data_IF_723167001449
#
_entry.id   IF_723167001449
#
_cell.length_a   1.000
_cell.length_b   1.000
_cell.length_c   1.000
_cell.angle_alpha   90.00
_cell.angle_beta   90.00
_cell.angle_gamma   90.00
#
_symmetry.space_group_name_H-M   'P 1'
#
loop_
_entity.id
_entity.type
_entity.pdbx_description
1 polymer ?
#
# COMPACT_ATOMS: atom_id res chain seq x y z
N UNK A 1 -37.12 -16.93 -56.52
CA UNK A 1 -37.09 -16.59 -55.28
C UNK A 1 -36.21 -17.54 -53.86
N UNK A 2 -34.85 -17.61 -54.09
CA UNK A 2 -33.39 -17.09 -53.85
C UNK A 2 -33.90 -16.11 -52.49
N UNK A 3 -33.32 -16.38 -51.52
CA UNK A 3 -32.38 -16.93 -50.77
C UNK A 3 -31.39 -17.79 -49.66
N UNK A 4 -30.68 -18.48 -49.93
CA UNK A 4 -30.32 -19.74 -49.17
C UNK A 4 -29.42 -19.25 -47.82
N UNK A 5 -30.04 -19.56 -46.92
CA UNK A 5 -28.88 -20.03 -45.53
C UNK A 5 -27.66 -20.57 -46.16
N UNK A 6 -26.14 -19.50 -45.68
CA UNK A 6 -25.13 -20.02 -46.13
C UNK A 6 -23.97 -19.11 -45.30
N UNK A 7 -24.01 -18.89 -44.28
CA UNK A 7 -23.08 -18.14 -44.09
C UNK A 7 -22.72 -18.83 -41.93
N UNK A 8 -22.55 -20.09 -41.98
CA UNK A 8 -22.09 -20.38 -40.66
C UNK A 8 -21.10 -21.65 -40.59
N UNK A 9 -20.39 -21.58 -41.81
CA UNK A 9 -19.21 -22.45 -41.74
C UNK A 9 -17.77 -21.81 -42.70
N UNK A 10 -17.26 -20.84 -42.08
CA UNK A 10 -16.05 -20.17 -42.71
C UNK A 10 -15.67 -18.85 -41.53
N UNK A 11 -15.15 -19.26 -40.55
CA UNK A 11 -13.72 -18.49 -39.34
C UNK A 11 -13.64 -19.15 -38.11
N UNK A 12 -12.97 -20.35 -38.38
CA UNK A 12 -12.09 -21.25 -37.60
C UNK A 12 -11.57 -22.40 -38.40
N UNK A 13 -10.13 -21.16 -39.19
CA UNK A 13 -8.87 -21.53 -39.54
C UNK A 13 -8.00 -20.33 -39.24
N UNK A 14 -7.55 -19.20 -38.47
CA UNK A 14 -6.59 -18.41 -38.53
C UNK A 14 -5.57 -18.56 -36.93
N UNK A 15 -5.53 -19.64 -36.50
CA UNK A 15 -5.05 -20.34 -34.93
C UNK A 15 -4.15 -20.72 -35.19
N UNK A 16 -3.13 -20.71 -36.21
CA UNK A 16 -2.15 -21.67 -35.84
C UNK A 16 -0.88 -21.85 -36.96
N UNK A 17 -0.44 -20.68 -37.13
CA UNK A 17 0.91 -20.34 -37.43
C UNK A 17 1.58 -18.98 -36.71
N UNK A 18 2.52 -19.19 -35.65
CA UNK A 18 3.39 -18.53 -35.62
C UNK A 18 4.33 -19.06 -34.62
N UNK A 19 5.40 -19.93 -34.64
CA UNK A 19 6.26 -20.71 -34.08
C UNK A 19 7.41 -20.57 -34.69
N UNK A 20 8.32 -19.98 -33.65
CA UNK A 20 9.91 -20.36 -34.06
C UNK A 20 10.35 -18.62 -34.57
N UNK A 21 11.04 -17.73 -34.33
CA UNK A 21 12.34 -16.61 -34.86
C UNK A 21 12.89 -16.49 -33.42
N UNK A 22 13.79 -17.57 -33.04
CA UNK A 22 14.70 -16.94 -32.07
C UNK A 22 15.86 -17.69 -32.91
N UNK A 23 16.73 -16.07 -32.85
CA UNK A 23 18.36 -16.17 -33.27
C UNK A 23 18.66 -14.99 -33.56
N UNK A 24 19.62 -14.35 -32.70
CA UNK A 24 20.58 -13.04 -32.94
C UNK A 24 20.92 -12.82 -31.54
N UNK A 25 22.02 -12.82 -31.13
CA UNK A 25 23.16 -12.86 -31.57
C UNK A 25 24.46 -13.12 -30.46
N UNK A 26 25.63 -13.63 -30.55
CA UNK A 26 26.82 -13.11 -29.35
C UNK A 26 27.63 -11.82 -30.20
N UNK A 27 28.17 -11.35 -28.79
CA UNK A 27 29.04 -10.51 -28.71
C UNK A 27 29.89 -9.73 -27.93
N UNK A 28 30.96 -9.82 -27.37
CA UNK A 28 31.29 -8.94 -26.53
C UNK A 28 32.40 -7.55 -26.61
N UNK A 29 32.70 -7.08 -25.27
CA UNK A 29 33.63 -5.87 -25.59
C UNK A 29 33.73 -4.69 -25.09
N UNK A 30 33.41 -4.22 -24.15
CA UNK A 30 34.34 -2.99 -23.37
C UNK A 30 34.67 -1.88 -24.07
N UNK A 31 34.52 -0.59 -23.30
CA UNK A 31 35.26 1.01 -23.19
C UNK A 31 34.42 2.29 -23.30
N UNK A 32 34.42 2.65 -21.80
CA UNK A 32 34.74 4.01 -21.60
C UNK A 32 33.76 5.59 -21.92
N UNK A 33 32.65 5.78 -20.89
CA UNK A 33 32.81 6.80 -20.47
C UNK A 33 31.72 8.15 -20.77
N UNK A 34 30.42 8.44 -20.00
CA UNK A 34 30.76 9.86 -19.46
C UNK A 34 29.27 9.78 -18.48
N UNK A 35 29.42 10.84 -17.88
CA UNK A 35 28.51 10.81 -16.36
C UNK A 35 27.08 11.73 -17.27
N UNK A 36 26.49 10.65 -16.73
CA UNK A 36 24.69 11.21 -16.24
C UNK A 36 24.34 10.95 -14.46
N UNK A 37 24.05 12.48 -14.28
CA UNK A 37 23.75 12.68 -12.94
C UNK A 37 22.12 12.16 -13.35
N UNK A 38 21.78 10.70 -12.99
CA UNK A 38 20.22 10.07 -12.67
C UNK A 38 19.89 10.87 -11.70
N UNK A 39 19.13 11.82 -10.94
CA UNK A 39 17.94 11.59 -9.87
C UNK A 39 17.68 10.35 -9.66
N UNK A 40 17.93 9.58 -8.38
CA UNK A 40 17.29 9.14 -7.98
C UNK A 40 16.17 9.47 -7.34
N UNK A 41 15.27 8.74 -8.27
CA UNK A 41 14.02 8.17 -7.70
C UNK A 41 14.23 7.24 -6.32
N UNK A 42 13.76 7.69 -5.20
CA UNK A 42 13.82 7.00 -3.78
C UNK A 42 12.73 6.08 -3.67
N UNK A 43 12.47 5.31 -4.47
CA UNK A 43 11.65 4.25 -4.24
C UNK A 43 11.77 3.71 -2.79
N UNK A 44 10.79 3.62 -2.14
CA UNK A 44 11.09 2.36 -0.83
C UNK A 44 10.94 1.32 -1.02
N UNK A 45 12.04 0.53 -1.30
CA UNK A 45 12.36 -0.56 -1.31
C UNK A 45 12.40 -0.58 0.08
N UNK A 46 11.53 -1.69 0.82
CA UNK A 46 11.18 -1.86 2.20
C UNK A 46 12.49 -2.22 2.45
N UNK A 47 12.59 -1.47 4.22
CA UNK A 47 14.34 -1.72 4.64
C UNK A 47 14.05 -3.48 4.93
N UNK A 48 15.09 -3.98 3.78
CA UNK A 48 15.69 -5.19 4.12
C UNK A 48 16.42 -5.60 5.27
N UNK A 49 15.31 -6.31 6.23
CA UNK A 49 15.84 -6.53 7.65
C UNK A 49 17.38 -6.94 7.42
N UNK A 50 18.26 -5.71 8.19
CA UNK A 50 20.02 -6.46 7.72
C UNK A 50 19.75 -7.36 8.19
N UNK A 51 20.06 -8.85 8.24
CA UNK A 51 20.74 -10.04 8.08
C UNK A 51 21.11 -10.39 10.12
N UNK A 52 21.79 -9.00 9.97
CA UNK A 52 22.83 -9.43 11.55
C UNK A 52 21.84 -8.67 13.20
N UNK A 53 20.52 -8.92 12.62
CA UNK A 53 19.44 -8.61 13.74
C UNK A 53 18.09 -9.25 14.60
N UNK A 54 19.02 -11.07 13.99
CA UNK A 54 18.28 -11.95 14.65
C UNK A 54 18.72 -12.07 15.87
N UNK A 55 17.77 -12.56 16.81
CA UNK A 55 18.23 -12.94 18.13
C UNK A 55 18.99 -14.30 18.25
N UNK A 56 20.04 -14.63 18.77
CA UNK A 56 20.59 -15.86 18.23
C UNK A 56 20.20 -17.18 18.34
N UNK A 57 18.89 -17.05 19.02
CA UNK A 57 18.13 -18.20 19.32
C UNK A 57 16.79 -18.10 18.52
N UNK A 58 16.52 -17.31 17.36
CA UNK A 58 15.27 -17.82 16.49
C UNK A 58 15.85 -18.86 15.57
N UNK A 59 14.77 -19.99 15.94
CA UNK A 59 14.36 -21.13 15.22
C UNK A 59 13.39 -21.23 14.40
N UNK A 60 13.10 -21.14 12.73
CA UNK A 60 12.25 -21.33 12.47
C UNK A 60 11.31 -22.93 12.46
N UNK A 61 10.67 -22.83 13.23
CA UNK A 61 9.92 -24.09 13.13
C UNK A 61 8.24 -24.13 12.88
N UNK A 62 7.83 -24.94 11.86
CA UNK A 62 6.45 -25.20 11.64
C UNK A 62 5.78 -25.58 12.86
N UNK A 63 5.06 -24.79 13.58
CA UNK A 63 4.55 -25.37 14.50
C UNK A 63 3.09 -26.11 14.22
N UNK A 64 2.98 -26.65 14.54
CA UNK A 64 1.73 -27.87 14.39
C UNK A 64 0.09 -26.83 14.45
N UNK A 65 -0.22 -26.94 13.23
CA UNK A 65 -1.53 -26.23 13.19
C UNK A 65 -2.89 -26.88 12.93
N UNK A 66 -4.03 -27.00 13.54
CA UNK A 66 -4.96 -27.64 13.46
C UNK A 66 -6.28 -27.01 12.50
N UNK A 67 -6.28 -26.90 11.30
CA UNK A 67 -6.71 -26.47 10.09
C UNK A 67 -6.23 -26.14 9.21
N UNK A 68 -6.35 -25.70 8.12
CA UNK A 68 -6.16 -24.71 6.67
C UNK A 68 -5.57 -23.29 6.62
N UNK A 69 -4.51 -23.08 6.03
CA UNK A 69 -3.97 -21.95 5.91
C UNK A 69 -4.26 -21.27 4.18
N UNK A 70 -4.35 -20.72 3.84
CA UNK A 70 -3.71 -19.64 2.73
C UNK A 70 -2.54 -19.05 2.50
N UNK A 71 -2.08 -19.22 1.37
CA UNK A 71 -0.62 -18.14 0.97
C UNK A 71 -0.87 -16.93 1.44
N UNK A 72 0.10 -16.23 2.19
CA UNK A 72 0.46 -15.26 2.81
C UNK A 72 -0.32 -15.10 4.70
N UNK A 73 -1.14 -16.40 4.63
CA UNK A 73 -1.32 -15.90 6.15
C UNK A 73 -0.52 -16.70 7.38
N UNK A 74 0.51 -17.05 7.24
CA UNK A 74 1.55 -17.29 8.23
C UNK A 74 2.79 -16.19 8.42
N UNK A 75 2.78 -15.71 9.48
CA UNK A 75 3.60 -14.68 9.47
C UNK A 75 4.73 -15.27 10.71
N UNK A 76 5.87 -15.07 10.17
CA UNK A 76 7.30 -15.15 11.83
C UNK A 76 7.23 -13.81 12.29
N UNK A 77 7.06 -13.45 13.53
CA UNK A 77 7.89 -12.20 13.89
C UNK A 77 8.91 -12.54 15.25
N UNK A 78 9.88 -12.78 15.03
CA UNK A 78 11.43 -12.85 15.41
C UNK A 78 11.42 -12.05 16.76
N UNK A 79 11.57 -11.05 16.31
CA UNK A 79 11.71 -10.21 17.45
C UNK A 79 10.53 -10.15 19.04
N UNK A 80 9.35 -10.93 18.63
CA UNK A 80 8.92 -11.34 19.68
C UNK A 80 8.80 -12.92 19.76
N UNK A 81 9.64 -13.53 19.35
CA UNK A 81 9.47 -14.53 19.67
C UNK A 81 7.77 -15.87 19.04
N UNK A 82 7.38 -14.64 18.25
CA UNK A 82 5.88 -15.39 18.17
C UNK A 82 5.76 -15.83 16.52
N UNK A 83 4.33 -16.29 16.30
CA UNK A 83 4.09 -17.23 14.61
C UNK A 83 2.66 -16.58 14.83
N UNK A 84 2.26 -15.71 13.68
CA UNK A 84 0.62 -15.67 13.69
C UNK A 84 0.54 -16.69 12.27
N UNK A 85 -1.13 -16.76 12.49
CA UNK A 85 -1.33 -17.36 11.40
C UNK A 85 -3.11 -17.16 11.42
N UNK A 86 -3.39 -16.94 9.99
CA UNK A 86 -5.03 -16.82 9.90
C UNK A 86 -5.49 -18.62 8.98
N UNK A 87 -5.95 -18.80 9.63
CA UNK A 87 -6.59 -20.46 9.69
C UNK A 87 -8.38 -20.50 9.09
N UNK A 88 -8.47 -21.62 8.86
CA UNK A 88 -9.64 -22.31 8.35
C UNK A 88 -10.20 -23.36 9.29
N UNK A 89 -10.83 -23.26 10.39
CA UNK A 89 -10.83 -25.04 11.35
C UNK A 89 -12.72 -24.78 10.93
N UNK A 90 -12.71 -26.20 12.18
CA UNK A 90 -14.76 -26.83 11.77
C UNK A 90 -14.94 -25.54 12.87
N UNK A 91 -14.50 -24.58 13.60
CA UNK A 91 -15.64 -23.65 13.92
C UNK A 91 -15.38 -22.62 13.13
N UNK A 92 -15.45 -22.31 11.80
CA UNK A 92 -15.24 -21.59 11.17
C UNK A 92 -15.78 -22.21 9.86
N UNK A 93 -16.02 -22.82 9.87
CA UNK A 93 -16.43 -23.30 8.30
C UNK A 93 -17.50 -23.01 8.12
N UNK A 94 -18.52 -22.50 7.06
CA UNK A 94 -19.82 -22.48 6.40
C UNK A 94 -20.13 -23.92 5.83
N UNK A 95 -21.72 -24.44 6.23
CA UNK A 95 -22.34 -24.85 5.34
C UNK A 95 -22.60 -25.05 3.76
N UNK A 96 -22.70 -23.75 3.32
CA UNK A 96 -23.05 -23.65 1.90
C UNK A 96 -21.77 -23.38 1.46
N UNK A 97 -20.58 -22.56 1.87
CA UNK A 97 -19.58 -21.53 1.30
C UNK A 97 -18.19 -22.40 2.02
N UNK A 98 -18.19 -23.09 2.88
CA UNK A 98 -16.98 -23.72 3.10
C UNK A 98 -15.74 -23.32 4.09
N UNK A 99 -14.87 -23.51 3.50
CA UNK A 99 -13.90 -22.89 4.85
C UNK A 99 -13.69 -21.49 4.87
N UNK A 100 -14.01 -20.69 6.51
CA UNK A 100 -13.94 -19.53 6.10
C UNK A 100 -12.42 -19.14 6.90
N UNK A 101 -11.79 -18.33 6.24
CA UNK A 101 -10.27 -18.49 7.03
C UNK A 101 -10.37 -16.76 7.56
N UNK A 102 -10.69 -16.88 9.36
CA UNK A 102 -11.26 -15.68 10.02
C UNK A 102 -10.67 -16.30 11.67
N UNK A 103 -9.80 -17.49 11.69
CA UNK A 103 -9.39 -17.50 12.69
C UNK A 103 -7.81 -17.28 12.99
N UNK A 104 -7.31 -15.81 13.80
CA UNK A 104 -6.06 -15.54 14.45
C UNK A 104 -5.97 -16.28 15.48
N UNK A 105 -4.52 -16.93 15.22
CA UNK A 105 -3.67 -18.13 16.14
C UNK A 105 -2.51 -17.23 16.40
N UNK A 106 -2.50 -17.12 17.52
CA UNK A 106 -0.78 -16.65 17.84
C UNK A 106 -0.04 -17.60 18.79
N UNK A 107 1.04 -18.34 18.12
CA UNK A 107 1.54 -19.32 18.82
C UNK A 107 3.53 -18.71 19.22
N UNK A 108 4.10 -19.34 20.86
CA UNK A 108 5.38 -19.07 20.79
C UNK A 108 6.43 -19.98 19.59
N UNK A 109 7.10 -19.32 18.95
CA UNK A 109 7.91 -19.86 17.95
C UNK A 109 8.65 -21.05 18.29
N UNK A 110 9.24 -21.13 19.78
CA UNK A 110 10.08 -21.94 20.10
C UNK A 110 9.39 -23.48 21.07
N UNK A 111 8.85 -23.18 21.65
CA UNK A 111 7.69 -24.15 22.27
C UNK A 111 6.24 -24.27 20.99
N UNK A 112 6.08 -24.27 20.29
CA UNK A 112 4.99 -24.03 19.27
C UNK A 112 3.63 -23.97 20.92
N UNK A 113 3.42 -23.51 21.30
CA UNK A 113 2.53 -23.18 22.76
C UNK A 113 1.15 -21.82 21.86
N UNK A 114 0.12 -22.51 21.79
CA UNK A 114 -0.80 -21.23 21.37
C UNK A 114 -0.87 -20.29 22.74
N UNK A 115 -0.39 -19.43 22.29
CA UNK A 115 -0.58 -17.92 22.98
C UNK A 115 -1.73 -17.28 23.32
N UNK A 116 -2.66 -17.42 22.28
CA UNK A 116 -3.95 -16.75 22.02
C UNK A 116 -4.37 -17.36 20.76
N UNK A 117 -5.99 -17.31 20.36
CA UNK A 117 -6.69 -17.40 19.56
C UNK A 117 -8.57 -16.54 19.18
N UNK A 118 -8.29 -15.83 18.15
CA UNK A 118 -9.16 -15.08 18.23
C UNK A 118 -9.88 -15.07 17.02
N UNK A 119 -11.51 -15.39 17.05
CA UNK A 119 -12.17 -15.69 15.64
C UNK A 119 -12.64 -13.90 14.74
N UNK A 120 -12.06 -13.55 14.16
CA UNK A 120 -12.19 -12.41 13.17
C UNK A 120 -14.13 -12.62 13.05
N UNK A 121 -14.49 -11.38 13.05
CA UNK A 121 -16.16 -11.65 12.78
C UNK A 121 -15.87 -12.23 10.70
N UNK A 122 -17.48 -12.43 10.42
CA UNK A 122 -17.37 -12.57 9.14
C UNK A 122 -16.81 -11.38 8.48
N UNK A 123 -16.51 -11.67 7.51
CA UNK A 123 -15.89 -10.40 6.19
C UNK A 123 -17.39 -9.83 5.63
N UNK A 124 -17.60 -9.79 4.66
CA UNK A 124 -18.79 -9.46 3.60
C UNK A 124 -19.53 -10.62 3.39
N UNK A 125 -18.59 -11.78 3.21
CA UNK A 125 -19.33 -13.11 3.03
C UNK A 125 -18.32 -14.47 3.75
N UNK A 126 -18.51 -15.57 4.48
CA UNK A 126 -17.72 -16.48 4.94
C UNK A 126 -16.81 -16.86 3.73
N UNK A 127 -17.08 -16.68 2.31
CA UNK A 127 -15.78 -17.34 1.93
C UNK A 127 -14.88 -15.86 1.21
N UNK A 128 -14.79 -14.95 1.80
CA UNK A 128 -13.92 -13.52 1.77
C UNK A 128 -13.28 -13.89 3.16
N UNK A 129 -11.86 -14.36 2.69
CA UNK A 129 -10.92 -14.97 3.68
C UNK A 129 -10.14 -13.12 4.15
N UNK A 130 -9.51 -13.21 5.85
CA UNK A 130 -8.64 -12.31 5.75
C UNK A 130 -7.40 -12.92 5.29
N UNK A 131 -6.49 -11.57 5.46
CA UNK A 131 -5.40 -11.94 5.64
C UNK A 131 -4.05 -10.98 6.24
N UNK A 132 -2.98 -11.45 6.83
CA UNK A 132 -2.08 -10.71 7.28
C UNK A 132 -1.52 -9.72 6.02
N UNK A 133 -1.12 -8.90 6.72
CA UNK A 133 -0.64 -7.34 5.93
C UNK A 133 0.77 -8.31 5.25
N UNK A 134 1.29 -7.60 3.97
CA UNK A 134 2.78 -8.20 3.93
C UNK A 134 4.25 -7.57 4.30
N UNK A 135 3.33 -6.26 4.71
CA UNK A 135 4.67 -5.41 5.57
C UNK A 135 3.53 -5.18 6.76
N UNK A 136 3.83 -6.09 8.35
CA UNK A 136 2.73 -5.96 8.80
C UNK A 136 2.73 -6.03 9.91
N UNK A 137 4.09 -5.38 10.91
CA UNK A 137 4.64 -5.46 11.97
C UNK A 137 5.34 -4.28 12.18
N UNK A 138 4.60 -3.53 13.30
CA UNK A 138 4.95 -2.41 13.87
C UNK A 138 6.22 -2.67 14.72
N UNK A 139 7.07 -2.85 15.06
CA UNK A 139 8.38 -2.77 16.20
C UNK A 139 7.67 -1.57 17.30
N UNK A 140 7.18 -0.41 16.86
CA UNK A 140 7.25 0.76 17.09
C UNK A 140 5.85 0.64 18.69
N UNK A 141 4.83 0.21 18.04
CA UNK A 141 3.48 0.12 18.24
C UNK A 141 2.77 -1.27 18.66
N UNK A 142 3.92 -2.36 18.49
CA UNK A 142 3.23 -3.75 18.82
C UNK A 142 2.57 -3.98 17.97
N UNK A 143 1.74 -3.65 16.89
CA UNK A 143 0.91 -4.15 15.91
C UNK A 143 0.42 -5.05 15.00
N UNK A 144 -0.28 -5.79 14.69
CA UNK A 144 -0.47 -6.89 13.60
C UNK A 144 -1.36 -6.23 12.76
N UNK A 145 -1.47 -6.21 12.04
CA UNK A 145 -2.12 -5.67 10.45
C UNK A 145 -2.83 -7.11 10.26
N UNK A 146 -4.27 -6.70 9.62
CA UNK A 146 -4.95 -7.42 9.30
C UNK A 146 -5.92 -7.29 8.55
N UNK A 147 -6.38 -7.92 6.88
CA UNK A 147 -6.64 -7.11 6.31
C UNK A 147 -7.86 -7.79 5.54
N UNK A 148 -9.29 -7.51 5.39
CA UNK A 148 -10.78 -7.87 5.59
C UNK A 148 -10.60 -7.85 4.29
N UNK A 149 -12.32 -7.88 3.17
CA UNK A 149 -12.12 -7.27 2.18
C UNK A 149 -12.27 -5.82 2.51
N UNK A 150 -13.44 -4.70 3.16
CA UNK A 150 -14.08 -3.54 3.15
C UNK A 150 -13.50 -2.91 5.14
N UNK A 151 -12.83 -4.18 5.64
CA UNK A 151 -12.29 -3.84 6.71
C UNK A 151 -10.86 -4.10 7.26
N UNK A 152 -9.95 -3.43 8.11
CA UNK A 152 -8.57 -3.91 8.75
C UNK A 152 -8.85 -4.02 10.59
N UNK A 153 -8.25 -4.68 10.77
CA UNK A 153 -8.17 -4.83 12.39
C UNK A 153 -6.39 -4.75 12.42
N UNK A 154 -6.25 -4.22 13.89
CA UNK A 154 -4.90 -4.37 14.34
C UNK A 154 -5.03 -5.43 15.26
N UNK A 155 -4.13 -6.24 15.59
CA UNK A 155 -3.85 -7.06 16.62
C UNK A 155 -2.87 -6.68 17.55
N UNK A 156 -2.87 -6.01 18.73
CA UNK A 156 -2.24 -6.19 20.05
C UNK A 156 -1.29 -6.84 20.13
N UNK A 157 -0.17 -7.20 19.78
CA UNK A 157 0.79 -8.12 20.46
C UNK A 157 0.82 -8.29 22.01
N UNK A 158 1.10 -6.92 22.38
CA UNK A 158 1.14 -6.66 23.73
C UNK A 158 0.31 -7.34 24.60
N UNK A 159 -0.76 -6.46 24.57
CA UNK A 159 -1.97 -6.50 25.04
C UNK A 159 -2.41 -7.64 24.85
N UNK A 160 -2.29 -8.70 23.83
CA UNK A 160 -3.00 -9.83 23.09
C UNK A 160 -4.60 -9.44 22.97
N UNK A 161 -4.84 -8.74 22.15
CA UNK A 161 -6.05 -7.80 21.96
C UNK A 161 -6.35 -7.69 20.72
N UNK A 162 -7.77 -8.46 19.76
CA UNK A 162 -7.77 -7.70 18.68
C UNK A 162 -8.75 -6.30 18.79
N UNK A 163 -8.05 -5.31 18.24
CA UNK A 163 -8.73 -3.69 18.48
C UNK A 163 -9.84 -3.65 17.25
N UNK A 164 -10.59 -2.71 17.99
CA UNK A 164 -12.29 -2.86 17.18
C UNK A 164 -11.69 -2.65 15.12
N UNK A 165 -12.33 -2.69 14.53
CA UNK A 165 -12.69 -2.80 12.95
C UNK A 165 -12.34 -1.35 13.30
N UNK A 166 -11.26 -1.36 11.67
CA UNK A 166 -10.69 -0.02 11.08
C UNK A 166 -11.67 0.05 9.88
N UNK A 167 -12.05 1.11 9.25
CA UNK A 167 -12.75 1.55 8.29
C UNK A 167 -11.85 2.73 7.45
N UNK A 168 -11.62 2.80 6.09
CA UNK A 168 -11.05 3.71 5.58
C UNK A 168 -12.03 5.01 5.51
N UNK A 169 -11.16 6.32 5.67
CA UNK A 169 -11.92 7.14 5.69
C UNK A 169 -11.82 8.06 3.81
N UNK A 170 -12.05 8.60 3.15
CA UNK A 170 -11.53 9.23 2.14
C UNK A 170 -11.69 10.75 2.54
N UNK A 171 -11.06 11.72 1.77
CA UNK A 171 -11.53 13.47 1.85
C UNK A 171 -12.59 13.42 0.93
N UNK A 172 -12.03 12.85 -0.65
CA UNK A 172 -13.22 13.12 -1.44
C UNK A 172 -14.64 12.00 -1.30
N UNK A 173 -15.36 11.91 -1.54
CA UNK A 173 -16.47 11.18 -1.83
C UNK A 173 -16.21 9.70 -2.95
N UNK A 174 -16.63 8.78 -2.80
CA UNK A 174 -16.35 7.71 -3.38
C UNK A 174 -17.47 6.86 -4.04
N UNK A 175 -17.17 6.16 -5.18
CA UNK A 175 -18.25 5.81 -5.64
C UNK A 175 -18.27 4.30 -5.92
N UNK A 176 -18.50 3.58 -5.30
CA UNK A 176 -18.42 2.30 -5.66
C UNK A 176 -18.75 1.36 -7.36
N UNK A 177 -18.00 1.02 -7.74
CA UNK A 177 -18.24 0.34 -9.46
C UNK A 177 -18.53 -0.70 -9.52
N UNK A 178 -18.71 -1.50 -8.73
CA UNK A 178 -18.78 -2.72 -8.92
C UNK A 178 -18.53 -3.69 -7.13
N UNK A 179 -19.35 -4.65 -7.24
CA UNK A 179 -18.91 -5.54 -5.81
C UNK A 179 -17.34 -5.81 -5.24
N UNK A 180 -16.52 -5.38 -5.86
CA UNK A 180 -14.86 -5.50 -5.65
C UNK A 180 -14.62 -4.14 -4.98
N UNK A 181 -15.36 -3.26 -5.67
CA UNK A 181 -14.89 -1.65 -5.01
C UNK A 181 -15.09 -1.83 -3.28
N UNK A 182 -13.67 -1.18 -2.95
CA UNK A 182 -13.49 -1.35 -1.78
C UNK A 182 -12.79 -2.08 -0.76
N UNK A 183 -12.28 -3.06 -1.88
CA UNK A 183 -11.59 -4.20 -1.36
C UNK A 183 -10.39 -3.89 -1.55
N UNK A 184 -9.51 -4.11 0.41
CA UNK A 184 -8.14 -3.71 0.30
C UNK A 184 -6.92 -4.50 -0.08
N UNK A 185 -6.59 -4.00 -1.34
CA UNK A 185 -5.63 -4.51 -1.56
C UNK A 185 -4.18 -4.93 -0.76
N UNK A 186 -4.02 -3.75 -0.12
CA UNK A 186 -2.70 -3.60 0.25
C UNK A 186 -2.73 -2.81 1.38
N UNK A 187 -1.74 -3.08 2.62
CA UNK A 187 -1.92 -2.19 3.48
C UNK A 187 -0.13 -2.55 4.05
N UNK A 188 0.61 -1.41 4.37
CA UNK A 188 1.97 -1.19 4.79
C UNK A 188 2.27 -0.49 5.95
N UNK A 189 2.94 -0.97 6.59
CA UNK A 189 3.33 0.77 7.96
C UNK A 189 5.13 1.39 7.56
N UNK A 190 4.45 2.42 7.71
CA UNK A 190 5.08 3.53 7.12
C UNK A 190 5.81 4.37 8.68
N UNK A 191 6.70 4.22 9.36
CA UNK A 191 6.79 4.49 11.33
C UNK A 191 5.87 4.31 11.83
N UNK A 192 5.13 5.36 12.70
CA UNK A 192 3.72 4.75 13.52
C UNK A 192 2.48 5.24 12.28
N UNK A 193 2.44 4.82 11.11
CA UNK A 193 1.24 5.16 10.33
C UNK A 193 1.40 3.61 9.53
N UNK A 194 -0.36 3.39 9.52
CA UNK A 194 -0.65 2.30 8.26
C UNK A 194 -1.25 2.87 7.54
N UNK A 195 -0.57 2.88 6.52
CA UNK A 195 -1.12 3.28 5.12
C UNK A 195 -1.18 2.03 4.05
N UNK A 196 -2.72 2.24 3.34
CA UNK A 196 -2.75 1.61 1.92
C UNK A 196 -3.70 1.53 1.45
N UNK A 197 -4.13 0.80 0.41
CA UNK A 197 -4.91 0.81 -0.87
C UNK A 197 -6.10 0.32 -1.05
N UNK A 198 -7.86 0.33 -1.27
CA UNK A 198 -8.40 -0.15 -1.46
C UNK A 198 -9.13 0.05 -3.43
N UNK A 199 -9.76 -0.70 -3.97
CA UNK A 199 -9.82 -1.07 -4.93
C UNK A 199 -11.27 0.09 -5.36
N UNK A 200 -10.85 1.00 -6.59
CA UNK A 200 -11.21 1.99 -6.60
C UNK A 200 -11.82 3.12 -5.84
N UNK A 201 -11.19 3.22 -4.67
CA UNK A 201 -11.48 4.16 -3.57
C UNK A 201 -10.12 4.90 -3.55
N UNK A 202 -8.97 4.27 -3.91
CA UNK A 202 -7.55 4.68 -3.65
C UNK A 202 -7.24 4.56 -2.30
N UNK A 203 -6.32 5.68 -1.74
CA UNK A 203 -5.17 5.54 -0.82
C UNK A 203 -6.12 5.90 0.58
N UNK A 204 -5.53 5.38 1.47
CA UNK A 204 -6.31 5.79 3.02
C UNK A 204 -5.46 5.65 3.89
N UNK A 205 -5.02 6.18 5.06
CA UNK A 205 -4.25 5.94 6.57
C UNK A 205 -4.69 5.99 7.58
N UNK A 206 -4.22 5.47 8.37
CA UNK A 206 -4.50 5.30 9.61
C UNK A 206 -2.96 5.76 11.00
N UNK A 207 -3.72 6.94 11.74
CA UNK A 207 -2.63 6.43 13.04
C UNK A 207 -2.94 5.59 13.92
N UNK A 208 -1.28 5.22 14.05
CA UNK A 208 -1.35 4.34 14.93
C UNK A 208 -0.47 4.71 16.63
N UNK A 209 -0.14 5.99 16.43
CA UNK A 209 0.74 6.30 17.86
C UNK A 209 -0.21 6.60 19.40
N UNK A 210 -1.70 6.03 19.00
CA UNK A 210 -2.41 5.69 20.48
C UNK A 210 -3.00 4.04 20.27
N UNK A 211 -1.86 3.16 20.38
CA UNK A 211 -2.22 2.38 19.46
C UNK A 211 -3.39 1.22 20.11
N UNK A 212 -3.95 1.78 20.86
CA UNK A 212 -5.54 1.62 21.63
C UNK A 212 -6.68 1.70 20.82
N UNK A 213 -6.31 2.51 20.16
CA UNK A 213 -7.34 3.51 19.23
C UNK A 213 -6.67 4.30 17.89
N UNK A 214 -6.68 3.65 17.31
CA UNK A 214 -5.92 3.92 15.20
C UNK A 214 -7.11 4.99 14.84
N UNK A 215 -7.06 6.25 14.65
CA UNK A 215 -7.37 6.89 14.08
C UNK A 215 -7.32 6.98 12.54
N UNK A 216 -8.30 7.73 11.22
CA UNK A 216 -8.23 7.93 10.03
C UNK A 216 -7.05 9.20 10.12
N UNK A 217 -6.58 9.03 9.07
CA UNK A 217 -5.99 10.33 8.77
C UNK A 217 -6.29 10.83 6.80
N UNK A 218 -7.15 11.88 6.81
CA UNK A 218 -7.28 11.92 5.69
C UNK A 218 -6.39 12.94 5.35
N UNK A 219 -6.02 12.52 3.51
CA UNK A 219 -4.93 13.19 3.06
C UNK A 219 -5.14 14.82 3.19
N UNK A 220 -4.05 15.43 2.89
CA UNK A 220 -3.92 16.91 3.42
C UNK A 220 -4.48 17.53 1.94
N UNK A 221 -4.16 17.29 0.72
CA UNK A 221 -4.56 17.72 -0.75
C UNK A 221 -5.22 16.11 -1.50
N UNK A 222 -6.10 16.21 -2.12
CA UNK A 222 -6.59 15.09 -3.05
C UNK A 222 -7.12 15.46 -4.67
N UNK A 223 -6.44 14.61 -5.27
CA UNK A 223 -7.20 15.21 -6.52
C UNK A 223 -7.89 14.11 -7.41
N UNK A 224 -8.96 13.98 -7.94
CA UNK A 224 -9.61 12.95 -8.82
C UNK A 224 -8.75 13.10 -10.13
N UNK A 225 -8.63 12.27 -10.46
CA UNK A 225 -7.66 11.46 -11.64
C UNK A 225 -8.78 11.19 -12.42
N UNK A 226 -9.48 9.72 -12.15
CA UNK A 226 -10.79 9.04 -12.76
C UNK A 226 -11.62 9.21 -11.77
N UNK A 227 -13.18 8.41 -12.09
CA UNK A 227 -13.61 8.03 -11.07
C UNK A 227 -13.10 7.10 -10.16
N UNK A 228 -12.30 6.42 -10.10
CA UNK A 228 -11.86 5.32 -9.28
C UNK A 228 -10.63 5.38 -8.79
N UNK A 229 -9.84 6.49 -9.24
CA UNK A 229 -8.84 6.90 -9.08
C UNK A 229 -7.92 7.72 -8.31
N UNK A 230 -7.66 8.45 -7.51
CA UNK A 230 -7.23 9.77 -6.69
C UNK A 230 -5.18 9.61 -6.19
N UNK A 231 -5.32 10.81 -6.92
CA UNK A 231 -4.25 11.31 -6.11
C UNK A 231 -3.72 11.71 -4.93
N UNK A 232 -3.52 11.32 -3.67
CA UNK A 232 -3.81 11.17 -2.58
C UNK A 232 -2.24 12.38 -1.80
N UNK A 233 -1.86 13.23 -1.81
CA UNK A 233 -0.82 14.15 -0.65
C UNK A 233 -1.15 13.78 0.90
N UNK A 234 -0.34 13.25 1.40
CA UNK A 234 -0.24 13.01 2.85
C UNK A 234 0.66 13.86 3.62
N UNK A 235 0.60 14.57 4.72
CA UNK A 235 1.12 15.17 5.60
C UNK A 235 1.79 14.22 6.68
N UNK A 236 2.54 13.70 7.29
CA UNK A 236 2.86 12.84 8.13
C UNK A 236 4.34 13.31 8.96
N UNK A 237 3.54 13.83 10.50
CA UNK A 237 4.69 13.92 11.12
C UNK A 237 5.48 12.88 11.42
N UNK A 238 7.02 13.38 11.01
CA UNK A 238 8.69 11.80 11.23
C UNK A 238 8.93 12.19 12.58
N UNK A 239 9.25 10.74 12.86
CA UNK A 239 10.16 10.46 13.98
C UNK A 239 11.47 11.17 13.90
N UNK A 240 11.98 11.85 13.05
CA UNK A 240 13.27 12.44 12.58
C UNK A 240 12.98 13.89 13.02
N UNK A 241 11.59 14.20 13.15
CA UNK A 241 11.55 15.51 13.56
C UNK A 241 10.56 16.12 12.16
N UNK A 242 9.75 17.67 12.40
CA UNK A 242 9.25 17.84 10.58
C UNK A 242 8.34 16.64 10.54
N UNK A 243 7.96 17.55 9.42
CA UNK A 243 6.85 16.65 8.04
C UNK A 243 7.15 15.88 7.51
N UNK A 244 7.03 14.74 6.62
CA UNK A 244 7.54 13.94 5.47
C UNK A 244 5.66 13.92 4.77
N UNK A 245 6.39 14.32 3.32
CA UNK A 245 5.00 14.44 2.07
C UNK A 245 5.42 13.11 1.79
N UNK A 246 4.08 12.11 1.81
CA UNK A 246 3.53 10.84 1.23
C UNK A 246 2.59 11.02 -0.27
N UNK A 247 2.76 10.76 -1.65
CA UNK A 247 2.04 10.28 -2.47
C UNK A 247 1.86 8.81 -2.70
N UNK A 248 1.37 7.88 -1.90
CA UNK A 248 1.48 6.72 -2.11
C UNK A 248 0.37 6.53 -3.10
N UNK A 249 0.95 5.23 -3.75
CA UNK A 249 0.73 4.68 -5.04
C UNK A 249 0.07 3.20 -5.34
N UNK A 250 -0.77 2.74 -5.77
CA UNK A 250 -0.94 1.55 -6.24
C UNK A 250 -0.50 0.85 -7.53
N UNK A 251 0.02 -0.02 -8.34
CA UNK A 251 0.60 -0.09 -9.46
C UNK A 251 -0.84 -1.36 -9.89
N UNK A 252 -1.64 -1.16 -10.76
CA UNK A 252 -2.65 -2.14 -10.53
C UNK A 252 -1.90 -3.59 -11.51
N UNK A 253 -1.15 -3.26 -12.60
CA UNK A 253 -0.82 -4.27 -13.51
C UNK A 253 0.53 -5.01 -12.56
N UNK A 254 1.20 -4.07 -12.21
CA UNK A 254 2.30 -4.63 -11.41
C UNK A 254 2.23 -5.27 -9.85
N UNK A 255 0.57 -5.25 -9.37
CA UNK A 255 0.50 -5.24 -7.97
C UNK A 255 1.29 -4.47 -6.61
N UNK A 256 2.31 -3.50 -7.23
CA UNK A 256 3.20 -2.69 -6.57
C UNK A 256 2.48 -2.05 -5.64
N UNK A 257 2.58 -1.82 -4.61
CA UNK A 257 2.56 -0.37 -3.57
C UNK A 257 3.41 0.26 -3.41
N UNK A 258 3.91 1.89 -3.38
CA UNK A 258 5.07 2.59 -2.89
C UNK A 258 4.23 3.70 -2.26
N UNK A 259 5.18 3.87 -0.91
CA UNK A 259 4.50 4.51 0.07
C UNK A 259 5.24 6.46 -0.56
N UNK A 260 6.23 5.82 -1.33
CA UNK A 260 6.42 7.48 -2.25
C UNK A 260 6.76 8.79 -1.67
N UNK A 261 7.42 8.45 -0.63
CA UNK A 261 8.57 9.61 0.13
C UNK A 261 8.72 10.89 -0.76
N UNK A 262 7.90 11.95 -1.19
CA UNK A 262 8.14 13.13 -1.65
C UNK A 262 9.47 14.18 -1.07
N UNK A 263 9.90 14.31 0.10
CA UNK A 263 11.23 14.94 0.34
C UNK A 263 12.30 14.22 0.66
N UNK A 264 13.59 14.55 0.56
CA UNK A 264 14.69 13.90 0.84
C UNK A 264 14.51 13.25 2.32
N UNK A 265 14.24 14.65 2.88
CA UNK A 265 14.12 15.13 4.37
C UNK A 265 13.31 15.24 5.22
N UNK A 266 12.59 14.82 6.31
CA UNK A 266 11.19 15.28 6.70
C UNK A 266 11.40 16.97 7.15
N UNK A 267 10.71 18.00 6.81
CA UNK A 267 11.21 19.05 7.77
C UNK A 267 9.72 20.07 7.52
N UNK A 268 10.01 21.20 8.36
CA UNK A 268 8.71 22.17 8.48
C UNK A 268 7.81 22.81 7.67
N UNK A 269 6.81 22.55 7.32
CA UNK A 269 5.83 22.82 6.07
C UNK A 269 4.94 23.75 6.52
N UNK A 270 4.76 24.84 5.85
CA UNK A 270 3.84 26.08 6.09
C UNK A 270 2.18 24.98 5.26
N UNK A 271 1.21 24.76 6.43
CA UNK A 271 0.08 24.44 5.86
C UNK A 271 -1.03 25.01 5.78
N UNK A 272 -0.89 26.36 5.39
CA UNK A 272 -2.08 27.48 5.78
C UNK A 272 -2.13 27.58 4.34
N UNK A 273 -2.60 26.02 3.51
CA UNK A 273 -3.24 26.25 1.98
C UNK A 273 -4.69 26.43 1.83
N UNK A 274 -4.97 27.46 0.97
CA UNK A 274 -6.40 27.49 0.77
C UNK A 274 -7.11 26.07 0.53
N UNK A 275 -8.58 25.56 0.95
CA UNK A 275 -9.24 24.55 0.35
C UNK A 275 -9.31 24.81 -0.79
N UNK A 276 -9.30 25.38 -1.80
CA UNK A 276 -9.72 25.19 -3.11
C UNK A 276 -8.12 24.74 -4.16
N UNK A 277 -6.86 25.07 -3.16
CA UNK A 277 -5.68 24.63 -3.93
C UNK A 277 -5.41 23.40 -3.18
N UNK A 278 -6.15 23.09 -2.03
CA UNK A 278 -6.30 21.14 -1.71
C UNK A 278 -6.73 20.33 -2.68
N UNK A 279 -7.70 20.73 -3.41
CA UNK A 279 -8.21 20.28 -4.49
C UNK A 279 -8.10 20.45 -6.05
N UNK A 280 -6.65 20.23 -6.20
CA UNK A 280 -6.40 20.35 -7.78
C UNK A 280 -4.99 19.54 -7.97
N UNK A 281 -4.88 19.27 -9.30
CA UNK A 281 -3.65 18.48 -10.14
C UNK A 281 -2.72 19.01 -9.31
N UNK A 282 -2.39 20.48 -9.39
CA UNK A 282 -0.83 20.92 -8.95
C UNK A 282 -0.88 21.47 -7.52
N UNK A 283 -0.18 21.55 -6.29
CA UNK A 283 0.26 21.71 -5.35
C UNK A 283 1.44 22.46 -5.11
N UNK A 284 1.59 23.87 -4.65
CA UNK A 284 2.99 24.14 -4.14
C UNK A 284 2.63 24.82 -2.84
N UNK A 285 3.00 23.92 -1.96
CA UNK A 285 3.53 23.99 -0.58
C UNK A 285 5.02 25.23 -0.43
N UNK A 286 5.42 25.77 1.01
CA UNK A 286 6.21 25.94 1.40
C UNK A 286 7.12 25.15 2.86
N UNK A 287 8.03 25.37 2.65
CA UNK A 287 8.92 24.93 3.54
C UNK A 287 9.39 26.76 4.65
N UNK A 288 8.94 26.53 6.00
CA UNK A 288 9.08 27.02 7.15
C UNK A 288 10.57 27.47 7.11
N UNK A 289 10.95 27.51 6.18
CA UNK A 289 12.73 28.06 6.43
C UNK A 289 12.65 30.19 5.95
N UNK A 290 14.57 30.23 6.04
CA UNK A 290 14.13 31.65 5.91
C UNK A 290 13.83 32.11 4.74
N UNK A 291 13.88 31.12 3.72
CA UNK A 291 13.49 31.43 2.52
C UNK A 291 12.46 31.57 1.76
N UNK A 292 11.60 30.48 2.54
CA UNK A 292 9.90 30.06 2.10
C UNK A 292 10.32 29.09 1.35
N UNK A 293 10.82 28.11 0.80
CA UNK A 293 11.45 27.41 0.10
C UNK A 293 10.20 26.80 -0.86
N UNK A 294 9.69 26.68 -1.94
CA UNK A 294 8.62 25.68 -2.53
C UNK A 294 8.54 24.56 -2.55
N UNK A 295 7.90 23.86 -2.71
CA UNK A 295 7.96 22.45 -2.90
C UNK A 295 6.58 22.44 -3.58
N UNK A 296 6.60 21.80 -5.58
CA UNK A 296 5.71 21.75 -6.24
C UNK A 296 5.05 20.01 -6.18
N UNK A 297 4.38 19.56 -6.07
CA UNK A 297 3.42 18.14 -6.61
C UNK A 297 2.52 18.34 -7.70
N UNK A 298 2.75 17.23 -8.46
CA UNK A 298 1.63 16.94 -9.38
C UNK A 298 0.71 15.64 -9.09
N UNK A 299 -0.10 15.78 -8.59
CA UNK A 299 -0.94 14.92 -7.93
C UNK A 299 -1.47 13.71 -8.99
N UNK A 300 -1.34 14.20 -9.90
CA UNK A 300 -2.22 13.35 -11.13
C UNK A 300 -0.91 12.25 -11.82
N UNK A 301 0.43 12.62 -11.14
CA UNK A 301 1.40 12.06 -12.16
C UNK A 301 2.04 11.27 -10.48
N UNK A 302 1.90 11.60 -9.52
CA UNK A 302 2.27 11.14 -7.91
C UNK A 302 3.62 11.17 -8.00
N UNK A 303 4.15 12.35 -8.16
CA UNK A 303 5.67 13.41 -8.57
C UNK A 303 5.46 14.64 -7.60
N UNK A 304 6.73 14.76 -7.11
CA UNK A 304 7.28 15.48 -7.30
C UNK A 304 7.77 16.72 -8.04
N UNK A 305 7.36 18.06 -8.46
CA UNK A 305 8.28 18.94 -9.75
C UNK A 305 9.23 19.20 -9.31
N UNK A 306 10.42 19.13 -9.99
CA UNK A 306 11.89 20.17 -9.69
C UNK A 306 11.54 21.43 -10.36
N UNK A 307 11.77 22.36 -9.20
CA UNK A 307 11.24 23.90 -9.86
C UNK A 307 12.77 24.34 -10.43
N UNK A 308 12.66 24.85 -11.43
CA UNK A 308 14.27 25.86 -11.57
C UNK A 308 13.94 26.37 -10.84
N UNK A 309 15.13 27.31 -10.99
CA UNK A 309 16.06 28.14 -9.53
C UNK A 309 15.40 29.27 -9.92
N UNK A 310 14.82 29.70 -11.52
CA UNK A 310 14.01 31.01 -11.50
C UNK A 310 12.51 31.11 -11.06
N UNK A 311 12.32 29.65 -11.86
CA UNK A 311 10.90 29.58 -11.59
C UNK A 311 10.60 29.48 -9.59
N UNK A 312 11.27 28.96 -9.07
CA UNK A 312 10.97 28.93 -7.48
C UNK A 312 11.32 30.00 -7.02
N UNK A 313 11.57 31.26 -7.35
CA UNK A 313 11.55 32.45 -6.96
C UNK A 313 10.69 33.35 -6.69
N UNK A 314 9.52 32.71 -7.96
CA UNK A 314 8.45 33.30 -8.20
C UNK A 314 7.28 33.43 -7.05
N UNK A 315 6.17 34.18 -7.33
CA UNK A 315 4.90 33.84 -6.83
C UNK A 315 4.00 32.46 -6.83
N UNK A 316 3.29 32.35 -5.98
CA UNK A 316 2.83 30.82 -6.14
C UNK A 316 2.06 30.58 -7.68
N UNK A 317 1.18 31.77 -8.01
CA UNK A 317 0.32 31.57 -9.13
C UNK A 317 1.19 31.62 -10.08
N UNK A 318 2.12 31.81 -10.51
CA UNK A 318 3.06 31.84 -11.66
C UNK A 318 3.81 30.21 -11.66
N UNK A 319 4.27 30.30 -10.49
CA UNK A 319 4.79 28.52 -10.23
C UNK A 319 3.77 27.53 -10.72
N UNK A 320 2.45 27.71 -10.32
CA UNK A 320 1.72 27.17 -10.69
C UNK A 320 1.13 27.08 -12.08
N UNK A 321 0.75 28.41 -12.81
CA UNK A 321 1.08 28.07 -14.33
C UNK A 321 2.59 28.24 -15.29
N UNK A 322 3.73 27.76 -14.92
CA UNK A 322 4.75 27.16 -15.41
C UNK A 322 4.82 25.84 -15.08
N UNK A 323 3.98 25.02 -14.57
CA UNK A 323 3.84 23.31 -13.65
C UNK A 323 2.39 23.02 -15.01
N UNK A 324 1.24 24.01 -15.40
CA UNK A 324 0.87 23.77 -16.50
C UNK A 324 1.20 23.74 -17.80
N UNK A 325 2.14 24.52 -17.90
CA UNK A 325 2.99 23.87 -19.37
C UNK A 325 4.00 23.35 -19.43
N UNK A 326 4.24 22.51 -18.20
CA UNK A 326 5.50 21.19 -18.15
C UNK A 326 4.51 20.26 -18.12
#
# INVERSE_FOLDING_TARGET
MAQTNSIMRKINLVLLSLAMVIFSGCGSDTTTGSGDVTTSDSDTTAVTVSENDTPETYTNKDCPISGNILSGNKLVLPEKNNIAYILADSTTVDEGLGDSHRVLAIFDSESCEQLNRVTLPVNVSPDYPYYLAKINYNNSSNLLGIRGFDKIFCYDLEGQKLLPALTPEYKLERYGEDAQSGMILRVEVWEQFLIGYARDEGVFAFDLREPSAPKNVLPFAEYEIDESNFGSLFLFPSSDGGTQCLMPKYDLETEEFSINPMLQAPGEIDTNVPAAARNNRFLVLKMNDENKTPIAFDLQNYKRMDLPQEVATRPVQEILEWMRGN
#
